data_IF_878352514513
#
_entry.id   IF_878352514513
#
_cell.length_a   1.000
_cell.length_b   1.000
_cell.length_c   1.000
_cell.angle_alpha   90.00
_cell.angle_beta   90.00
_cell.angle_gamma   90.00
#
_symmetry.space_group_name_H-M   'P 1'
#
loop_
_entity.id
_entity.type
_entity.pdbx_description
1 polymer ?
#
# COMPACT_ATOMS: atom_id res chain seq x y z
N UNK A 1 12.43 12.06 24.82
CA UNK A 1 12.28 11.61 23.69
C UNK A 1 11.02 10.56 24.08
N UNK A 2 9.80 11.32 23.41
CA UNK A 2 8.54 9.96 22.96
C UNK A 2 8.63 9.26 22.17
N UNK A 3 8.41 8.00 22.21
CA UNK A 3 8.45 6.99 21.29
C UNK A 3 7.00 6.76 20.88
N UNK A 4 6.30 7.26 20.02
CA UNK A 4 5.20 6.43 19.93
C UNK A 4 4.72 5.09 19.65
N UNK A 5 3.78 3.74 19.84
CA UNK A 5 3.36 3.09 19.42
C UNK A 5 2.47 2.66 18.37
N UNK A 6 2.27 2.48 17.30
CA UNK A 6 1.08 2.55 17.01
C UNK A 6 0.86 0.85 16.35
N UNK A 7 -1.34 1.17 16.43
CA UNK A 7 -1.63 -0.52 16.36
C UNK A 7 -2.50 -0.65 15.09
N UNK A 8 -2.00 -1.31 14.58
CA UNK A 8 -3.26 -2.05 13.18
C UNK A 8 -3.41 -3.56 13.05
N UNK A 9 -4.93 -3.42 12.42
CA UNK A 9 -5.04 -3.95 12.29
C UNK A 9 -5.19 -4.89 10.47
N UNK A 10 -4.44 -5.71 10.44
CA UNK A 10 -4.41 -5.82 8.86
C UNK A 10 -5.58 -6.78 8.48
N UNK A 11 -6.13 -5.41 7.34
CA UNK A 11 -7.23 -5.71 7.14
C UNK A 11 -7.12 -6.62 5.44
N UNK A 12 -6.32 -6.83 4.41
CA UNK A 12 -5.97 -7.75 3.44
C UNK A 12 -4.66 -7.81 3.09
N UNK A 13 -4.06 -8.82 2.57
CA UNK A 13 -2.68 -9.02 1.83
C UNK A 13 -2.57 -10.00 1.01
N UNK A 14 -1.36 -9.98 0.03
CA UNK A 14 -1.18 -10.69 -0.80
C UNK A 14 0.05 -11.48 -0.74
N UNK A 15 0.51 -12.49 -0.97
CA UNK A 15 1.77 -13.08 -1.06
C UNK A 15 2.46 -13.74 -1.39
N UNK A 16 3.37 -13.09 -2.82
CA UNK A 16 4.05 -14.41 -4.11
C UNK A 16 5.19 -15.09 -3.78
N UNK A 17 4.72 -15.28 -1.96
CA UNK A 17 5.95 -16.90 -1.49
C UNK A 17 7.20 -16.44 -1.71
N UNK A 18 7.40 -15.33 -2.78
CA UNK A 18 9.21 -14.95 -2.77
C UNK A 18 9.46 -13.95 -1.74
N UNK A 19 10.53 -13.99 -0.85
CA UNK A 19 10.61 -12.72 -0.20
C UNK A 19 11.19 -11.55 -1.21
N UNK A 20 10.71 -10.23 -0.35
CA UNK A 20 10.98 -9.06 -1.28
C UNK A 20 12.04 -8.13 -0.26
N UNK A 21 12.56 -7.57 -0.95
CA UNK A 21 13.82 -6.47 -0.06
C UNK A 21 13.75 -5.34 0.09
N UNK A 22 12.49 -4.55 -0.67
CA UNK A 22 12.12 -3.17 -0.17
C UNK A 22 10.49 -2.83 -0.33
N UNK A 23 9.72 -2.49 0.99
CA UNK A 23 8.52 -2.62 0.50
C UNK A 23 8.45 -0.53 0.61
N UNK A 24 7.15 -0.30 0.12
CA UNK A 24 6.86 1.29 -0.18
C UNK A 24 5.87 1.35 0.65
N UNK A 25 5.87 2.19 1.64
CA UNK A 25 4.87 2.27 2.67
C UNK A 25 4.23 3.43 2.20
N UNK A 26 2.37 3.57 2.33
CA UNK A 26 2.03 4.34 1.62
C UNK A 26 0.34 4.88 2.83
N UNK A 27 0.99 5.92 3.61
CA UNK A 27 0.09 6.46 4.57
C UNK A 27 -0.74 7.65 3.86
N UNK A 28 -2.40 6.29 4.07
CA UNK A 28 -2.99 7.66 3.66
C UNK A 28 -4.30 7.93 5.01
N UNK A 29 -4.79 9.11 4.57
CA UNK A 29 -6.40 9.46 5.41
C UNK A 29 -7.20 9.86 4.66
N UNK A 30 -8.33 8.82 4.21
CA UNK A 30 -9.25 8.98 2.88
C UNK A 30 -10.20 9.51 3.71
N UNK A 31 -11.17 10.41 2.36
CA UNK A 31 -12.28 11.28 3.08
C UNK A 31 -13.42 9.72 4.26
N UNK A 32 -13.23 8.73 3.75
CA UNK A 32 -14.12 7.51 4.14
C UNK A 32 -13.21 6.16 4.29
N UNK A 33 -12.94 6.09 5.77
CA UNK A 33 -11.51 4.45 5.50
C UNK A 33 -12.81 3.23 5.17
N UNK A 34 -14.10 3.26 5.76
CA UNK A 34 -14.59 2.07 5.42
C UNK A 34 -14.77 1.77 3.40
N UNK A 35 -14.92 2.39 2.55
CA UNK A 35 -14.91 2.71 1.41
C UNK A 35 -13.67 2.62 0.41
N UNK A 36 -12.74 2.99 1.34
CA UNK A 36 -10.79 2.78 0.78
C UNK A 36 -10.72 1.17 0.98
N UNK A 37 -11.05 0.85 2.08
CA UNK A 37 -10.61 -0.46 2.21
C UNK A 37 -11.39 -1.58 1.45
N UNK A 38 -12.90 -0.99 1.42
CA UNK A 38 -13.33 -2.09 0.26
C UNK A 38 -13.32 -1.65 -1.19
N UNK A 39 -12.66 -0.54 -1.43
CA UNK A 39 -12.18 -0.59 -2.97
C UNK A 39 -11.05 -1.35 -3.24
N UNK A 40 -10.19 -1.38 -2.10
CA UNK A 40 -8.95 -2.08 -2.04
C UNK A 40 -8.75 -3.51 -2.14
N UNK A 41 -9.74 -3.71 -1.61
CA UNK A 41 -10.19 -5.80 -1.66
C UNK A 41 -10.88 -5.74 -2.42
N UNK A 42 -11.98 -5.66 -3.27
CA UNK A 42 -12.58 -5.17 -4.23
C UNK A 42 -12.08 -5.15 -5.79
N UNK A 43 -10.86 -3.85 -5.76
CA UNK A 43 -10.83 -3.82 -7.11
C UNK A 43 -8.97 -3.92 -7.02
N UNK A 44 -8.44 -3.07 -6.44
CA UNK A 44 -7.19 -2.99 -6.03
C UNK A 44 -6.62 -4.66 -6.29
N UNK A 45 -6.96 -4.96 -5.11
CA UNK A 45 -6.30 -6.57 -4.42
C UNK A 45 -6.59 -7.71 -5.92
N UNK A 46 -7.88 -7.56 -6.87
CA UNK A 46 -7.54 -8.22 -8.30
C UNK A 46 -6.59 -8.24 -8.75
N UNK A 47 -6.56 -7.00 -8.82
CA UNK A 47 -5.66 -6.54 -9.78
C UNK A 47 -4.26 -6.33 -9.39
N UNK A 48 -3.40 -6.56 -8.30
CA UNK A 48 -2.30 -6.52 -7.88
C UNK A 48 -1.74 -7.99 -7.94
N UNK A 49 -3.04 -8.76 -7.51
CA UNK A 49 -2.27 -10.22 -7.63
C UNK A 49 -2.67 -11.02 -8.98
N UNK A 50 -3.46 -10.35 -10.10
CA UNK A 50 -3.33 -10.73 -11.15
C UNK A 50 -1.87 -10.33 -11.90
N UNK A 51 -0.87 -8.99 -11.20
CA UNK A 51 0.48 -8.38 -11.34
C UNK A 51 1.49 -9.09 -10.79
N UNK A 52 1.46 -9.75 -9.67
CA UNK A 52 1.91 -10.41 -8.59
C UNK A 52 3.46 -11.37 -9.80
N UNK A 53 4.36 -11.16 -9.20
CA UNK A 53 5.73 -11.34 -9.47
C UNK A 53 6.01 -10.76 -11.00
N UNK A 54 5.05 -9.80 -11.77
CA UNK A 54 5.34 -9.52 -12.75
C UNK A 54 6.04 -7.80 -12.01
N UNK A 55 7.26 -7.54 -12.81
CA UNK A 55 8.15 -5.95 -12.77
C UNK A 55 8.65 -5.79 -11.21
N UNK A 56 8.95 -7.30 -11.01
CA UNK A 56 9.47 -7.47 -9.64
C UNK A 56 8.78 -7.17 -8.12
N UNK A 57 7.29 -7.12 -8.55
CA UNK A 57 6.20 -7.55 -7.22
C UNK A 57 6.21 -8.27 -6.63
N UNK A 58 6.24 -8.32 -5.31
CA UNK A 58 6.63 -9.75 -4.35
C UNK A 58 5.33 -9.53 -3.39
N UNK A 59 4.55 -8.75 -3.02
CA UNK A 59 3.52 -8.57 -2.11
C UNK A 59 3.06 -7.52 -1.78
N UNK A 60 1.67 -7.45 -1.32
CA UNK A 60 0.77 -6.14 -1.49
C UNK A 60 -0.20 -6.62 0.17
N UNK A 61 -0.51 -5.28 0.49
CA UNK A 61 -1.49 -5.87 1.53
C UNK A 61 -2.06 -3.91 2.13
N UNK A 62 -2.95 -4.11 3.28
CA UNK A 62 -3.58 -2.92 4.10
C UNK A 62 -3.90 -2.86 5.40
N UNK A 63 -3.64 -2.38 5.87
CA UNK A 63 -3.87 -2.39 7.38
C UNK A 63 -4.59 -0.82 8.14
N UNK A 64 -5.47 -0.99 8.79
CA UNK A 64 -6.31 0.47 9.55
C UNK A 64 -5.55 0.48 10.84
N UNK A 65 -5.61 1.77 11.18
CA UNK A 65 -4.97 2.04 12.41
C UNK A 65 -5.94 1.74 13.57
N UNK A 66 -5.85 0.95 14.52
CA UNK A 66 -6.54 0.95 15.85
C UNK A 66 -6.29 2.01 16.66
N UNK A 67 -5.11 2.67 17.19
CA UNK A 67 -4.47 3.49 17.82
C UNK A 67 -3.16 3.89 17.87
N UNK A 68 -2.86 5.11 18.53
CA UNK A 68 -3.99 6.39 19.04
C UNK A 68 -4.45 7.13 17.63
N UNK A 69 -5.04 7.92 17.71
CA UNK A 69 -5.71 9.14 16.62
C UNK A 69 -5.25 9.87 16.98
N UNK A 70 -4.94 10.94 16.02
CA UNK A 70 -4.65 12.44 15.97
C UNK A 70 -5.03 12.95 14.89
N UNK A 71 -5.27 14.05 14.64
CA UNK A 71 -5.99 15.20 13.57
C UNK A 71 -5.32 14.86 12.53
N UNK A 72 -4.07 14.92 12.31
CA UNK A 72 -3.81 15.18 11.28
C UNK A 72 -2.88 13.47 11.15
N UNK A 73 -2.95 13.02 11.90
CA UNK A 73 -2.65 11.64 11.27
C UNK A 73 -3.61 10.52 10.24
N UNK A 74 -2.06 9.78 9.81
CA UNK A 74 -2.99 8.74 8.80
C UNK A 74 -3.76 7.72 9.45
N UNK A 75 -4.83 7.05 8.97
CA UNK A 75 -5.59 6.24 9.33
C UNK A 75 -5.33 4.76 8.77
N UNK A 76 -4.72 5.00 7.40
CA UNK A 76 -4.97 3.48 6.56
C UNK A 76 -3.47 3.59 6.53
N UNK A 77 -2.78 2.13 5.92
CA UNK A 77 -1.44 1.87 5.59
C UNK A 77 -1.60 1.17 4.58
N UNK A 78 -1.29 1.23 3.48
CA UNK A 78 -0.82 0.21 2.11
C UNK A 78 0.69 -0.15 2.24
N UNK A 79 1.02 -1.18 1.76
CA UNK A 79 2.49 -1.09 0.92
C UNK A 79 2.59 -2.06 0.23
N UNK A 80 3.09 -2.03 -0.92
CA UNK A 80 4.13 -2.72 -2.12
C UNK A 80 5.10 -3.34 -1.32
N UNK A 81 5.57 -4.77 -2.39
CA UNK A 81 6.79 -5.21 -1.81
C UNK A 81 7.42 -5.35 -3.15
N UNK A 82 8.65 -4.78 -3.12
CA UNK A 82 9.35 -4.85 -4.20
C UNK A 82 10.71 -6.10 -4.30
N UNK A 83 11.53 -6.67 -5.34
CA UNK A 83 12.21 -7.36 -4.99
C UNK A 83 13.88 -6.50 -5.52
N UNK A 84 13.49 -5.47 -5.68
CA UNK A 84 14.87 -4.60 -6.18
C UNK A 84 14.18 -3.10 -6.64
N UNK A 85 15.99 -2.38 -5.60
CA UNK A 85 15.23 -0.81 -5.80
C UNK A 85 14.96 -0.20 -7.23
N UNK A 86 15.48 -0.92 -8.28
CA UNK A 86 15.24 -0.75 -9.28
C UNK A 86 13.60 -0.72 -10.11
N UNK A 87 13.12 -1.77 -9.93
CA UNK A 87 11.56 -2.04 -9.86
C UNK A 87 10.68 -0.86 -8.82
N UNK A 88 11.51 -0.91 -7.63
CA UNK A 88 10.58 0.51 -7.06
C UNK A 88 10.85 1.41 -7.61
N UNK A 89 11.91 2.38 -8.19
CA UNK A 89 12.03 3.35 -8.77
C UNK A 89 10.75 3.55 -10.21
N UNK A 90 10.59 2.29 -11.22
CA UNK A 90 9.63 1.97 -11.78
C UNK A 90 8.47 2.49 -11.58
N UNK A 91 8.18 1.36 -10.29
CA UNK A 91 7.14 1.65 -9.98
C UNK A 91 6.37 3.19 -10.00
N UNK A 92 7.23 3.40 -8.89
CA UNK A 92 6.66 5.21 -8.67
C UNK A 92 6.85 6.61 -9.97
N UNK A 93 7.90 6.11 -10.58
CA UNK A 93 7.70 7.04 -11.81
C UNK A 93 7.00 6.53 -13.04
N UNK A 94 5.78 5.81 -12.47
CA UNK A 94 4.61 5.52 -13.37
C UNK A 94 5.03 4.57 -14.94
N UNK A 95 6.00 3.35 -14.57
CA UNK A 95 6.07 2.98 -16.14
C UNK A 95 5.58 2.15 -16.50
N UNK A 96 4.22 1.47 -15.46
CA UNK A 96 3.44 0.33 -15.58
C UNK A 96 1.85 1.35 -15.59
N UNK A 97 1.55 1.77 -16.24
CA UNK A 97 -0.01 2.49 -16.27
C UNK A 97 -0.90 1.69 -15.93
N UNK A 98 -1.74 1.92 -15.56
CA UNK A 98 -3.21 1.55 -14.77
C UNK A 98 -4.26 1.05 -16.58
N UNK A 99 -4.78 -0.18 -15.87
CA UNK A 99 -5.78 -0.39 -17.48
C UNK A 99 -6.75 0.78 -17.04
N UNK A 100 -6.95 0.77 -18.51
CA UNK A 100 -8.73 1.90 -18.32
C UNK A 100 -9.83 1.02 -17.26
N UNK A 101 -9.82 -0.30 -17.63
CA UNK A 101 -10.50 -0.85 -16.56
C UNK A 101 -10.57 -0.54 -15.16
N UNK A 102 -9.28 0.07 -14.65
CA UNK A 102 -9.24 0.15 -13.61
C UNK A 102 -9.72 1.52 -13.11
N UNK A 103 -8.93 2.38 -13.99
CA UNK A 103 -8.85 3.52 -13.94
C UNK A 103 -10.50 4.38 -14.22
N UNK A 104 -10.78 3.89 -14.55
CA UNK A 104 -12.14 4.05 -15.07
C UNK A 104 -13.14 3.79 -13.61
N UNK A 105 -13.23 2.64 -12.59
CA UNK A 105 -13.69 2.48 -11.73
C UNK A 105 -13.09 2.81 -10.48
N UNK A 106 -11.99 3.52 -10.03
CA UNK A 106 -11.30 3.63 -9.00
C UNK A 106 -12.11 4.95 -8.66
N UNK A 107 -12.25 5.37 -7.68
CA UNK A 107 -13.14 6.65 -6.85
C UNK A 107 -11.65 7.18 -5.56
N UNK A 108 -10.40 7.26 -6.12
CA UNK A 108 -9.64 7.56 -5.79
C UNK A 108 -9.31 8.72 -5.58
N UNK A 109 -9.62 9.18 -6.44
CA UNK A 109 -9.57 10.58 -6.95
C UNK A 109 -10.64 11.33 -5.31
N UNK A 110 -11.49 10.73 -5.32
CA UNK A 110 -12.66 11.20 -4.55
C UNK A 110 -12.30 10.83 -3.13
N UNK A 111 -11.87 9.80 -2.66
CA UNK A 111 -11.66 9.30 -1.82
C UNK A 111 -10.33 9.85 -1.32
N UNK A 112 -9.21 10.13 -1.98
CA UNK A 112 -7.80 10.69 -1.41
C UNK A 112 -7.29 11.98 -2.11
N UNK A 113 -8.12 12.89 -2.12
CA UNK A 113 -8.13 14.17 -3.14
C UNK A 113 -6.73 14.63 -2.83
N UNK A 114 -6.33 14.93 -2.09
CA UNK A 114 -4.73 15.08 -1.80
C UNK A 114 -3.72 13.92 -1.64
N UNK A 115 -4.02 13.08 -2.26
CA UNK A 115 -3.15 12.02 -2.12
C UNK A 115 -2.48 11.21 -1.14
N UNK A 116 -1.43 10.70 -1.07
CA UNK A 116 -0.96 10.21 0.12
C UNK A 116 -0.25 10.99 0.99
N UNK A 117 -0.30 10.89 2.13
CA UNK A 117 0.14 11.61 3.55
C UNK A 117 1.83 11.88 3.36
N UNK A 118 2.09 10.47 2.90
CA UNK A 118 3.82 10.03 3.19
C UNK A 118 3.73 9.04 2.32
N UNK A 119 4.71 8.96 1.60
CA UNK A 119 5.33 7.52 0.83
C UNK A 119 6.89 7.45 1.32
N UNK A 120 6.82 6.23 2.06
CA UNK A 120 8.07 5.79 2.42
C UNK A 120 8.59 4.73 1.57
N UNK A 121 10.13 4.08 1.96
CA UNK A 121 10.76 2.88 1.54
C UNK A 121 11.28 2.76 2.36
N UNK A 122 11.06 1.16 2.41
CA UNK A 122 11.73 0.53 3.60
C UNK A 122 12.66 -0.70 2.86
N UNK A 123 14.19 -0.38 3.48
CA UNK A 123 14.87 -1.80 2.99
C UNK A 123 14.48 -2.96 3.86
N UNK A 124 13.98 -4.56 3.54
CA UNK A 124 13.79 -5.47 4.32
C UNK A 124 15.60 -6.22 4.67
N UNK A 125 16.39 -6.11 6.15
CA UNK A 125 17.46 -6.50 6.01
C UNK A 125 17.78 -7.14 6.69
N UNK A 126 16.32 -8.15 6.62
CA UNK A 126 16.60 -9.66 7.90
C UNK A 126 15.52 -10.09 8.26
N UNK A 127 14.96 -10.91 8.67
CA UNK A 127 13.95 -11.73 9.23
C UNK A 127 14.42 -12.70 10.22
N UNK A 128 14.07 -12.81 11.27
CA UNK A 128 14.58 -13.54 12.25
C UNK A 128 13.28 -14.05 13.36
N UNK A 129 13.49 -15.61 13.11
CA UNK A 129 12.66 -16.33 12.72
C UNK A 129 12.48 -17.06 14.39
#
# INVERSE_FOLDING_TARGET
THLGRYFYKQEDYLDSGKMGKYVIMNRAKPTNNTQFIEENKTLWKPYFKKNMGKNGSTGWGIASRIAPYYEDSSTILTWDVFDSMTNVMKYLAGENPLPTSIANKTKMGELMPKGFKAIEIWEIIGSTN
#
